data_IF_643448736069
#
_entry.id   IF_643448736069
#
_cell.length_a   1.000
_cell.length_b   1.000
_cell.length_c   1.000
_cell.angle_alpha   90.00
_cell.angle_beta   90.00
_cell.angle_gamma   90.00
#
_symmetry.space_group_name_H-M   'P 1'
#
loop_
_entity.id
_entity.type
_entity.pdbx_description
1 polymer ?
#
# COMPACT_ATOMS: atom_id res chain seq x y z
N UNK A 1 11.48 24.87 -21.41
CA UNK A 1 11.63 23.06 -20.30
C UNK A 1 10.23 22.38 -20.26
N UNK A 2 9.44 23.02 -19.46
CA UNK A 2 8.31 21.55 -19.17
C UNK A 2 7.39 21.06 -20.54
N UNK A 3 7.29 21.91 -21.68
CA UNK A 3 7.30 21.53 -22.64
C UNK A 3 7.78 19.90 -23.73
N UNK A 4 9.29 20.07 -23.20
CA UNK A 4 9.91 19.16 -23.95
C UNK A 4 10.04 18.52 -22.85
N UNK A 5 10.14 18.24 -21.47
CA UNK A 5 9.94 17.34 -20.54
C UNK A 5 8.66 16.35 -21.33
N UNK A 6 7.28 17.33 -21.32
CA UNK A 6 6.06 16.61 -21.44
C UNK A 6 6.66 15.86 -22.54
N UNK A 7 6.63 16.52 -23.66
CA UNK A 7 7.54 15.42 -25.31
C UNK A 7 8.23 14.75 -25.36
N UNK A 8 8.88 14.52 -24.06
CA UNK A 8 10.28 13.52 -24.36
C UNK A 8 9.55 12.14 -24.17
N UNK A 9 10.71 11.04 -24.96
CA UNK A 9 10.41 9.70 -25.35
C UNK A 9 9.81 9.09 -23.71
N UNK A 10 9.05 8.58 -23.73
CA UNK A 10 8.69 7.31 -22.22
C UNK A 10 9.73 6.76 -22.51
N UNK A 11 10.59 6.06 -23.11
CA UNK A 11 11.79 4.70 -23.55
C UNK A 11 12.95 5.61 -22.68
N UNK A 12 13.55 6.96 -23.11
CA UNK A 12 14.67 7.16 -22.61
C UNK A 12 14.79 7.90 -21.36
N UNK A 13 15.57 7.74 -20.40
CA UNK A 13 15.93 8.58 -19.30
C UNK A 13 15.98 9.66 -19.03
N UNK A 14 14.71 10.57 -18.51
CA UNK A 14 14.98 11.78 -18.29
C UNK A 14 14.75 12.08 -16.77
N UNK A 15 15.94 13.27 -16.02
CA UNK A 15 16.02 13.95 -15.44
C UNK A 15 15.20 15.35 -14.92
N UNK A 16 14.17 15.40 -14.20
CA UNK A 16 13.67 16.76 -14.31
C UNK A 16 13.63 17.49 -13.27
N UNK A 17 14.73 18.34 -12.99
CA UNK A 17 14.92 19.47 -11.89
C UNK A 17 14.35 20.35 -12.01
N UNK A 18 13.71 20.32 -10.50
CA UNK A 18 12.21 21.51 -10.16
C UNK A 18 12.76 22.12 -8.88
N UNK A 19 12.75 23.36 -9.17
CA UNK A 19 12.38 24.24 -7.14
C UNK A 19 11.27 23.99 -6.92
N UNK A 20 11.16 24.19 -5.75
CA UNK A 20 10.24 24.04 -4.86
C UNK A 20 9.23 24.89 -5.06
N UNK A 21 7.59 24.64 -6.04
CA UNK A 21 6.95 25.72 -6.43
C UNK A 21 6.87 25.66 -7.73
N UNK A 22 7.76 24.93 -8.64
CA UNK A 22 7.58 25.31 -9.96
C UNK A 22 7.05 24.39 -10.65
N UNK A 23 5.95 23.93 -10.46
CA UNK A 23 4.22 23.65 -10.75
C UNK A 23 4.50 21.88 -11.26
N UNK A 24 6.02 20.82 -10.78
CA UNK A 24 6.73 19.83 -10.63
C UNK A 24 5.39 19.12 -11.29
N UNK A 25 4.80 18.77 -10.12
CA UNK A 25 3.51 17.39 -10.23
C UNK A 25 2.54 17.70 -11.25
N UNK A 26 2.41 19.35 -11.57
CA UNK A 26 0.84 19.43 -13.12
C UNK A 26 2.19 18.65 -14.00
N UNK A 27 3.53 19.24 -14.50
CA UNK A 27 4.14 18.43 -15.58
C UNK A 27 4.33 17.25 -15.82
N UNK A 28 4.25 15.99 -14.60
CA UNK A 28 4.24 14.96 -14.40
C UNK A 28 2.91 14.45 -14.98
N UNK A 29 1.93 14.85 -14.23
CA UNK A 29 0.57 14.55 -14.43
C UNK A 29 0.27 14.98 -15.85
N UNK A 30 0.40 16.39 -16.71
CA UNK A 30 0.33 16.10 -17.81
C UNK A 30 0.97 15.14 -19.04
N UNK A 31 2.50 14.87 -18.75
CA UNK A 31 3.15 14.16 -19.21
C UNK A 31 2.62 12.21 -19.33
N UNK A 32 2.05 11.99 -17.36
CA UNK A 32 1.48 11.07 -17.45
C UNK A 32 -0.18 11.10 -18.29
N UNK A 33 -0.55 11.76 -18.13
CA UNK A 33 -1.68 11.58 -19.17
C UNK A 33 -2.22 11.49 -20.43
N UNK A 34 -1.09 12.40 -21.19
CA UNK A 34 -0.68 12.65 -22.64
C UNK A 34 0.00 10.95 -22.88
N UNK A 35 0.94 10.24 -22.06
CA UNK A 35 1.24 8.63 -22.53
C UNK A 35 0.45 7.98 -22.77
N UNK A 36 -0.62 7.93 -20.98
CA UNK A 36 -1.57 7.08 -21.29
C UNK A 36 -3.04 7.11 -22.38
N UNK A 37 -2.98 8.45 -22.93
CA UNK A 37 -3.90 8.34 -24.18
C UNK A 37 -3.37 8.04 -25.43
N UNK A 38 -1.72 7.98 -25.03
CA UNK A 38 -1.32 7.37 -26.59
C UNK A 38 -0.54 5.59 -26.54
N UNK A 39 -1.06 5.18 -25.61
CA UNK A 39 -0.62 4.27 -25.01
C UNK A 39 -1.43 3.01 -26.11
N UNK A 40 0.16 2.46 -26.41
CA UNK A 40 -0.31 1.19 -27.57
C UNK A 40 0.57 -0.21 -27.44
N UNK A 41 0.48 -0.41 -26.08
CA UNK A 41 1.74 -1.40 -25.14
C UNK A 41 0.82 -2.47 -24.64
N UNK A 42 -0.57 -2.45 -24.93
CA UNK A 42 -1.15 -3.25 -23.85
C UNK A 42 -0.88 -5.02 -24.40
N UNK A 43 -0.30 -5.82 -23.17
CA UNK A 43 -1.07 -5.60 -22.24
C UNK A 43 -0.67 -4.77 -20.76
N UNK A 44 0.61 -4.93 -21.07
CA UNK A 44 1.39 -3.91 -20.57
C UNK A 44 1.01 -2.53 -20.06
N UNK A 45 1.57 -1.84 -18.92
CA UNK A 45 1.29 -0.65 -18.45
C UNK A 45 2.61 0.28 -18.09
N UNK A 46 2.12 1.32 -17.11
CA UNK A 46 2.87 2.44 -16.76
C UNK A 46 3.44 1.98 -15.50
N UNK A 47 4.15 2.48 -14.90
CA UNK A 47 4.00 2.76 -12.92
C UNK A 47 4.45 4.04 -12.82
N UNK A 48 4.01 4.93 -12.32
CA UNK A 48 3.71 6.20 -11.57
C UNK A 48 3.86 6.08 -9.97
N UNK A 49 5.06 6.33 -9.53
CA UNK A 49 5.57 5.78 -8.25
C UNK A 49 5.72 7.18 -7.42
N UNK A 50 5.18 7.55 -6.13
CA UNK A 50 5.60 8.12 -5.54
C UNK A 50 6.10 7.89 -3.78
N UNK A 51 6.28 8.13 -3.11
CA UNK A 51 7.10 8.51 -1.58
C UNK A 51 5.68 8.45 -0.32
N UNK A 52 4.79 9.42 -0.88
CA UNK A 52 4.24 9.36 0.15
C UNK A 52 2.12 9.15 -0.57
N UNK A 53 1.26 8.90 0.41
CA UNK A 53 0.36 9.11 -0.66
C UNK A 53 -0.45 10.06 -0.25
N UNK A 54 -0.23 11.00 0.20
CA UNK A 54 -0.83 12.42 -0.41
C UNK A 54 -0.56 13.06 -1.50
N UNK A 55 0.89 12.48 -1.98
CA UNK A 55 1.82 13.03 -3.67
C UNK A 55 1.19 12.12 -4.34
N UNK A 56 0.81 11.19 -4.00
CA UNK A 56 0.39 9.60 -4.87
C UNK A 56 -1.88 10.20 -5.17
N UNK A 57 -2.35 11.03 -4.16
CA UNK A 57 -3.64 11.06 -4.57
C UNK A 57 -3.73 12.87 -5.23
N UNK A 58 -2.78 13.50 -4.32
CA UNK A 58 -2.14 14.86 -5.65
C UNK A 58 -2.24 14.66 -7.36
N UNK A 59 -1.24 13.34 -7.49
CA UNK A 59 -0.84 13.36 -8.91
C UNK A 59 -2.41 12.76 -9.37
N UNK A 60 -3.01 11.63 -9.09
CA UNK A 60 -4.43 11.14 -9.32
C UNK A 60 -5.55 12.26 -9.34
N UNK A 61 -5.91 13.06 -8.90
CA UNK A 61 -6.32 14.16 -8.96
C UNK A 61 -6.22 14.84 -9.83
N UNK A 62 -4.88 15.47 -10.23
CA UNK A 62 -4.29 16.12 -11.44
C UNK A 62 -4.78 14.81 -12.92
N UNK A 63 -3.63 14.05 -12.97
CA UNK A 63 -4.04 12.90 -13.91
C UNK A 63 -5.66 12.78 -14.57
N UNK A 64 -6.61 12.66 -13.43
CA UNK A 64 -7.86 12.65 -13.56
C UNK A 64 -8.75 13.77 -14.40
N UNK A 65 -7.99 14.91 -14.46
CA UNK A 65 -8.41 16.11 -14.90
C UNK A 65 -8.18 16.29 -16.83
N UNK A 66 -7.18 15.27 -16.79
CA UNK A 66 -6.59 15.38 -18.46
C UNK A 66 -7.05 14.58 -18.64
N UNK A 67 -7.45 13.41 -18.62
CA UNK A 67 -8.29 12.22 -18.63
C UNK A 67 -9.63 12.39 -19.13
N UNK A 68 -10.24 12.00 -20.55
CA UNK A 68 -12.02 11.89 -20.72
C UNK A 68 -12.96 11.13 -19.63
N UNK A 69 -13.89 11.79 -19.38
CA UNK A 69 -14.77 11.13 -18.06
C UNK A 69 -14.64 9.63 -18.71
N UNK A 70 -14.78 8.58 -18.03
CA UNK A 70 -14.94 7.63 -18.23
C UNK A 70 -13.87 6.44 -18.69
N UNK A 71 -12.53 7.40 -18.95
CA UNK A 71 -11.04 6.61 -18.68
C UNK A 71 -10.93 6.04 -18.05
N UNK A 72 -10.67 4.48 -17.64
CA UNK A 72 -10.29 3.80 -16.41
C UNK A 72 -8.34 3.99 -16.91
N UNK A 73 -8.10 4.61 -15.63
CA UNK A 73 -6.02 4.15 -15.62
C UNK A 73 -5.78 3.07 -16.34
N UNK A 74 -6.63 2.00 -16.30
CA UNK A 74 -5.91 0.72 -16.33
C UNK A 74 -5.09 0.57 -17.84
N UNK A 75 -4.23 -0.10 -18.19
CA UNK A 75 -3.70 -0.82 -17.47
C UNK A 75 -1.99 -0.27 -16.51
N UNK A 76 -2.46 1.22 -16.40
CA UNK A 76 -1.09 2.06 -15.77
C UNK A 76 -1.72 2.26 -14.21
N UNK A 77 -0.37 1.85 -13.39
CA UNK A 77 0.02 1.75 -11.93
C UNK A 77 0.21 2.96 -11.39
N UNK A 78 -0.75 3.85 -11.11
CA UNK A 78 -0.46 4.64 -10.02
C UNK A 78 -0.20 4.85 -8.12
N UNK A 79 0.68 5.07 -7.80
CA UNK A 79 0.56 4.74 -6.50
C UNK A 79 1.98 4.99 -6.03
N UNK A 80 1.88 4.70 -4.14
CA UNK A 80 3.62 4.65 -3.56
C UNK A 80 4.21 3.72 -3.93
N UNK A 81 5.66 3.68 -3.85
CA UNK A 81 6.73 2.43 -3.99
C UNK A 81 5.94 1.09 -3.50
N UNK A 82 5.29 1.43 -2.04
CA UNK A 82 5.19 0.02 -1.10
C UNK A 82 3.94 -0.60 -1.78
N UNK A 83 2.97 0.16 -2.12
CA UNK A 83 2.30 -0.41 -2.94
C UNK A 83 2.12 -0.88 -4.18
N UNK A 84 3.24 -0.49 -5.00
CA UNK A 84 3.91 -0.66 -6.16
C UNK A 84 4.20 -2.60 -5.92
N UNK A 85 5.07 -2.81 -5.02
CA UNK A 85 5.63 -4.03 -4.36
C UNK A 85 4.71 -4.41 -3.93
N UNK A 86 3.89 -3.90 -3.18
CA UNK A 86 2.98 -5.50 -2.67
C UNK A 86 2.13 -5.49 -3.76
N UNK A 87 1.52 -4.84 -4.27
CA UNK A 87 0.35 -5.67 -5.46
C UNK A 87 1.61 -6.22 -6.95
N UNK A 88 2.31 -5.92 -7.55
CA UNK A 88 2.99 -6.84 -8.97
C UNK A 88 3.97 -7.27 -8.24
N UNK A 89 4.38 -7.77 -7.06
CA UNK A 89 5.52 -8.68 -6.47
C UNK A 89 5.21 -9.35 -5.34
N UNK A 90 4.65 -8.93 -3.99
CA UNK A 90 4.20 -9.91 -3.19
C UNK A 90 3.30 -10.27 -2.98
N UNK A 91 1.78 -9.75 -3.62
CA UNK A 91 0.35 -10.66 -3.64
C UNK A 91 0.61 -11.76 -5.13
N UNK A 92 1.16 -11.70 -6.33
CA UNK A 92 1.47 -12.86 -7.08
C UNK A 92 2.15 -14.06 -6.61
N UNK A 93 3.38 -13.57 -5.52
CA UNK A 93 3.90 -14.76 -4.74
C UNK A 93 3.49 -15.16 -3.02
N UNK A 94 2.17 -14.77 -3.05
CA UNK A 94 1.78 -14.75 -1.69
C UNK A 94 1.56 -15.98 -1.24
N UNK A 95 0.72 -17.16 -2.13
CA UNK A 95 0.87 -18.30 -1.67
C UNK A 95 1.99 -18.84 -1.32
N UNK A 96 3.03 -19.05 -2.18
CA UNK A 96 4.12 -19.52 -2.38
C UNK A 96 5.14 -18.70 -0.86
N UNK A 97 5.23 -17.24 -0.55
CA UNK A 97 5.73 -17.21 0.48
C UNK A 97 4.90 -17.28 2.22
N UNK A 98 3.74 -17.50 1.96
CA UNK A 98 2.71 -18.11 3.10
C UNK A 98 2.42 -19.22 3.31
N UNK A 99 2.62 -20.12 1.86
CA UNK A 99 1.94 -21.13 2.24
C UNK A 99 0.20 -21.70 1.82
N UNK A 100 -0.33 -20.33 1.97
CA UNK A 100 -1.70 -19.96 2.05
C UNK A 100 -2.31 -19.94 0.75
N UNK A 101 -2.89 -21.28 0.53
CA UNK A 101 -3.72 -21.61 -0.62
C UNK A 101 -4.96 -21.12 -0.71
N UNK A 102 -5.27 -19.58 -0.23
CA UNK A 102 -6.44 -19.18 -0.34
C UNK A 102 -7.81 -19.24 -0.22
N UNK A 103 -9.21 -18.98 -0.17
CA UNK A 103 -9.84 -19.18 0.56
C UNK A 103 -10.77 -18.55 -0.85
N UNK A 104 -11.23 -19.87 -1.59
CA UNK A 104 -12.29 -19.47 -2.54
C UNK A 104 -11.62 -18.98 -3.72
N UNK A 105 -9.98 -19.04 -3.80
CA UNK A 105 -9.84 -18.86 -4.93
C UNK A 105 -8.70 -17.30 -4.48
N UNK A 106 -9.60 -16.73 -3.34
CA UNK A 106 -8.54 -15.67 -3.17
C UNK A 106 -7.18 -15.95 -2.46
N UNK A 107 -5.71 -16.12 -2.88
CA UNK A 107 -4.72 -15.89 -2.28
C UNK A 107 -4.22 -14.43 -2.07
N UNK A 108 -5.04 -13.07 -1.69
CA UNK A 108 -4.32 -12.28 -1.60
C UNK A 108 -4.02 -11.85 0.02
N UNK A 109 -3.09 -11.66 0.15
CA UNK A 109 -2.20 -10.78 1.39
C UNK A 109 -3.20 -9.88 1.61
N UNK A 110 -3.72 -9.38 2.99
CA UNK A 110 -4.05 -8.66 3.07
C UNK A 110 -3.55 -7.78 4.82
N UNK A 111 -3.14 -6.95 4.37
CA UNK A 111 -2.47 -6.24 5.69
C UNK A 111 -4.00 -5.08 6.58
N UNK A 112 -3.63 -5.37 7.84
CA UNK A 112 -4.52 -5.18 8.44
C UNK A 112 -3.85 -4.26 9.37
N UNK A 113 -4.45 -2.96 9.79
CA UNK A 113 -3.46 -2.34 10.62
C UNK A 113 -4.09 -2.36 12.15
N UNK A 114 -3.38 -2.28 12.91
CA UNK A 114 -3.65 -2.32 14.40
C UNK A 114 -5.19 -1.58 15.09
N UNK A 115 -5.39 -0.45 13.95
CA UNK A 115 -6.72 0.52 14.26
C UNK A 115 -7.70 -0.04 13.67
N UNK A 116 -7.79 -0.80 13.15
CA UNK A 116 -9.13 -1.91 12.38
C UNK A 116 -9.64 -2.51 13.09
N UNK A 117 -11.27 -2.01 12.57
CA UNK A 117 -12.21 -2.95 13.25
C UNK A 117 -12.48 -4.20 12.86
N UNK A 118 -11.60 -4.75 13.29
CA UNK A 118 -11.94 -6.78 13.49
C UNK A 118 -12.84 -7.48 13.79
N UNK A 119 -13.97 -8.31 13.66
CA UNK A 119 -14.50 -8.94 14.50
C UNK A 119 -14.08 -10.03 15.58
N UNK A 120 -13.13 -10.54 15.27
CA UNK A 120 -12.35 -12.27 15.61
C UNK A 120 -11.24 -11.33 16.82
N UNK A 121 -11.75 -11.81 17.95
CA UNK A 121 -11.63 -12.19 19.00
C UNK A 121 -11.25 -13.05 19.97
N UNK A 122 -9.64 -13.32 20.82
CA UNK A 122 -9.68 -13.88 21.67
C UNK A 122 -10.70 -14.81 22.34
N UNK A 123 -11.14 -16.04 22.80
CA UNK A 123 -12.11 -16.77 23.79
C UNK A 123 -12.51 -15.98 24.87
N UNK A 124 -10.99 -16.01 25.36
CA UNK A 124 -10.82 -15.20 26.85
C UNK A 124 -10.69 -13.96 26.79
N UNK A 125 -10.90 -12.95 28.02
CA UNK A 125 -9.68 -11.82 28.06
C UNK A 125 -8.79 -11.63 28.64
N UNK A 126 -7.79 -11.27 28.41
CA UNK A 126 -6.52 -11.14 28.90
C UNK A 126 -6.15 -9.66 29.76
N UNK A 127 -5.64 -10.09 30.84
CA UNK A 127 -4.60 -8.56 31.97
C UNK A 127 -6.06 -7.98 32.54
N UNK A 128 -7.47 -8.35 32.59
CA UNK A 128 -8.24 -8.35 32.83
C UNK A 128 -9.06 -6.54 31.88
N UNK A 129 -8.19 -7.00 30.51
CA UNK A 129 -8.54 -5.97 29.24
C UNK A 129 -9.87 -6.13 28.78
N UNK A 130 -10.45 -7.51 28.90
CA UNK A 130 -11.52 -8.38 27.98
C UNK A 130 -10.75 -9.09 26.61
N UNK A 131 -11.77 -9.16 25.86
CA UNK A 131 -11.65 -9.77 24.84
C UNK A 131 -10.47 -9.32 23.70
N UNK A 132 -9.04 -9.90 23.38
CA UNK A 132 -7.98 -8.88 22.16
C UNK A 132 -8.64 -9.35 21.10
N UNK A 133 -8.72 -8.50 20.05
CA UNK A 133 -8.69 -8.48 18.63
C UNK A 133 -7.53 -9.69 17.93
N UNK A 134 -7.56 -9.89 17.24
CA UNK A 134 -6.94 -11.24 16.30
C UNK A 134 -5.74 -10.26 15.47
N UNK A 135 -6.20 -9.34 15.28
CA UNK A 135 -4.88 -8.43 14.11
C UNK A 135 -4.25 -7.66 15.77
N UNK A 136 -4.39 -7.54 16.79
CA UNK A 136 -3.64 -6.79 18.14
C UNK A 136 -2.72 -7.48 18.72
N UNK A 137 -2.40 -8.32 17.89
CA UNK A 137 -1.33 -9.12 18.27
C UNK A 137 -0.44 -9.79 17.50
N UNK A 138 0.53 -10.38 17.83
CA UNK A 138 1.70 -11.35 16.77
C UNK A 138 2.60 -12.10 17.62
N UNK A 139 3.06 -13.19 16.85
CA UNK A 139 3.99 -14.36 17.59
C UNK A 139 5.54 -13.06 17.45
N UNK A 140 6.27 -13.12 18.98
CA UNK A 140 7.31 -12.77 18.52
C UNK A 140 8.21 -14.33 18.39
N UNK A 141 8.82 -14.27 17.18
CA UNK A 141 9.31 -15.48 16.19
C UNK A 141 10.85 -15.42 16.78
N UNK A 142 11.42 -13.86 17.80
CA UNK A 142 12.91 -14.43 18.61
C UNK A 142 12.48 -15.06 20.03
N UNK A 143 11.88 -14.69 20.30
CA UNK A 143 11.43 -14.67 21.93
C UNK A 143 10.43 -16.04 22.47
N UNK A 144 9.60 -16.47 21.13
CA UNK A 144 8.42 -17.56 21.21
C UNK A 144 7.31 -17.27 21.85
N UNK A 145 7.25 -15.63 22.15
CA UNK A 145 6.15 -15.62 23.24
C UNK A 145 4.87 -14.76 21.97
N UNK A 146 4.08 -13.72 22.65
CA UNK A 146 3.33 -13.04 21.97
C UNK A 146 3.49 -11.22 22.54
N UNK A 147 3.55 -10.69 21.41
CA UNK A 147 3.20 -8.78 21.56
C UNK A 147 2.10 -8.75 21.00
N UNK A 148 1.64 -7.72 21.87
CA UNK A 148 0.31 -7.22 21.99
C UNK A 148 0.77 -5.26 21.09
N UNK A 149 -0.05 -5.44 20.24
CA UNK A 149 -0.28 -3.99 19.82
C UNK A 149 -1.46 -3.45 19.50
N UNK A 150 -2.44 -2.47 19.70
CA UNK A 150 -3.65 -2.44 19.98
C UNK A 150 -3.62 -1.04 19.41
N UNK A 151 -2.66 -0.01 19.24
CA UNK A 151 -2.65 0.88 18.91
C UNK A 151 -2.66 2.15 20.51
N UNK A 152 -3.15 1.59 21.58
CA UNK A 152 -2.88 1.89 22.77
C UNK A 152 -1.77 2.00 23.57
N UNK A 153 -0.78 2.69 23.22
CA UNK A 153 0.62 2.25 24.46
C UNK A 153 0.56 2.17 26.01
N UNK A 154 -0.78 2.69 26.60
CA UNK A 154 -1.00 2.10 28.22
C UNK A 154 -1.65 0.93 28.05
N UNK A 155 -2.27 0.63 27.31
CA UNK A 155 -3.28 -1.04 27.36
C UNK A 155 -1.81 -1.87 26.55
N UNK A 156 -1.15 -1.64 25.90
CA UNK A 156 -0.16 -2.62 25.22
C UNK A 156 0.75 -2.92 26.41
N UNK A 157 1.30 -1.55 27.04
CA UNK A 157 2.16 -1.85 28.41
C UNK A 157 2.18 -2.92 29.15
N UNK A 158 0.52 -3.15 29.25
CA UNK A 158 -0.03 -4.12 30.52
C UNK A 158 -0.06 -5.15 29.93
N UNK A 159 -0.55 -5.27 28.61
CA UNK A 159 -0.78 -7.04 28.17
C UNK A 159 0.48 -7.23 28.05
N UNK A 160 1.28 -6.62 27.37
CA UNK A 160 2.82 -7.72 27.49
C UNK A 160 3.43 -7.17 28.99
N UNK A 161 2.97 -7.19 29.46
CA UNK A 161 3.75 -7.39 31.33
C UNK A 161 3.45 -8.58 31.62
N UNK A 162 2.09 -9.52 31.20
CA UNK A 162 1.62 -10.40 31.61
C UNK A 162 2.22 -11.39 30.84
N UNK A 163 2.44 -12.21 31.83
CA UNK A 163 3.27 -13.44 31.12
C UNK A 163 1.83 -14.70 31.05
N UNK A 164 1.29 -15.56 30.11
CA UNK A 164 0.28 -16.28 29.35
C UNK A 164 0.80 -17.49 29.74
N UNK A 165 -0.46 -18.26 30.79
CA UNK A 165 -0.67 -19.58 30.95
C UNK A 165 -0.18 -20.81 29.61
N UNK A 166 0.42 -21.48 29.50
CA UNK A 166 1.10 -22.30 28.18
C UNK A 166 -1.05 -22.71 27.40
N UNK A 167 -2.12 -23.00 27.96
CA UNK A 167 -3.32 -22.96 27.47
C UNK A 167 -3.55 -21.84 27.20
N UNK A 168 -3.81 -20.65 27.09
CA UNK A 168 -3.95 -19.46 26.88
C UNK A 168 -3.54 -18.78 25.50
#
# INVERSE_FOLDING_TARGET
EQQAYIESDINRHVFLEACPGSGKTEVVAAKVATEAKRWRKYPGGMAVLSFANSATDELKNRVTKYLPIGRSLFPHFLGTFDSFIYKNIVNPLATQLTGFSGQAGDCTIRIIEGTSTLGFRTRWGIARRGNIHAHHYSMDLKNGGYIFDTGDSIKDRELNAVTLESWQ
#
